data_IF_200220987849
#
_entry.id   IF_200220987849
#
_cell.length_a   1.000
_cell.length_b   1.000
_cell.length_c   1.000
_cell.angle_alpha   90.00
_cell.angle_beta   90.00
_cell.angle_gamma   90.00
#
_symmetry.space_group_name_H-M   'P 1'
#
loop_
_entity.id
_entity.type
_entity.pdbx_description
1 polymer ?
#
# COMPACT_ATOMS: atom_id res chain seq x y z
N UNK A 1 77.84 -19.52 -23.23
CA UNK A 1 78.25 -19.42 -24.72
C UNK A 1 76.76 -18.71 -25.06
N UNK A 2 76.81 -16.97 -25.02
CA UNK A 2 75.08 -16.59 -25.69
C UNK A 2 73.77 -17.11 -24.89
N UNK A 3 72.92 -15.65 -24.42
CA UNK A 3 72.97 -14.44 -24.82
C UNK A 3 71.90 -14.00 -26.04
N UNK A 4 70.80 -13.53 -26.30
CA UNK A 4 70.38 -12.47 -25.65
C UNK A 4 69.31 -12.61 -24.93
N UNK A 5 68.32 -12.19 -24.39
CA UNK A 5 67.42 -10.58 -24.61
C UNK A 5 66.88 -10.12 -23.65
N UNK A 6 66.66 -8.96 -23.00
CA UNK A 6 66.17 -7.50 -23.86
C UNK A 6 64.52 -7.01 -23.80
N UNK A 7 64.00 -6.20 -23.42
CA UNK A 7 64.50 -4.93 -23.12
C UNK A 7 63.72 -3.87 -22.40
N UNK A 8 64.17 -2.64 -21.86
CA UNK A 8 63.95 -1.86 -20.94
C UNK A 8 62.53 -1.19 -21.26
N UNK A 9 62.12 -0.49 -19.89
CA UNK A 9 61.16 0.61 -19.22
C UNK A 9 61.21 2.10 -20.19
N UNK A 10 59.80 2.46 -19.49
CA UNK A 10 59.52 3.68 -20.45
C UNK A 10 58.37 4.41 -19.62
N UNK A 11 58.05 5.98 -19.31
CA UNK A 11 57.42 6.78 -18.77
C UNK A 11 56.70 7.50 -18.68
N UNK A 12 55.97 8.29 -17.96
CA UNK A 12 55.36 9.70 -17.92
C UNK A 12 53.33 9.65 -18.55
N UNK A 13 52.52 9.98 -17.72
CA UNK A 13 51.68 11.38 -18.13
C UNK A 13 49.76 10.75 -18.11
N UNK A 14 48.94 11.71 -17.49
CA UNK A 14 47.69 11.44 -17.22
C UNK A 14 47.09 10.87 -15.72
N UNK A 15 45.98 11.59 -15.56
CA UNK A 15 45.72 12.49 -15.15
C UNK A 15 44.67 12.76 -13.79
N UNK A 16 45.15 13.96 -13.04
CA UNK A 16 44.25 14.32 -11.75
C UNK A 16 43.21 14.47 -12.02
N UNK A 17 41.93 13.24 -11.45
CA UNK A 17 40.85 13.69 -11.42
C UNK A 17 40.29 13.95 -10.57
N UNK A 18 39.73 15.59 -9.93
CA UNK A 18 38.85 16.14 -8.75
C UNK A 18 37.84 15.29 -8.70
N UNK A 19 37.31 14.88 -8.06
CA UNK A 19 35.77 14.08 -7.65
C UNK A 19 34.57 15.27 -6.70
N UNK A 20 34.22 16.01 -7.42
CA UNK A 20 33.41 16.85 -7.25
C UNK A 20 32.48 16.49 -6.36
N UNK A 21 32.23 17.01 -5.07
CA UNK A 21 31.25 16.32 -3.93
C UNK A 21 29.42 17.17 -4.41
N UNK A 22 29.20 16.50 -5.43
CA UNK A 22 27.87 17.01 -5.46
C UNK A 22 26.86 16.65 -4.47
N UNK A 23 26.17 17.88 -3.41
CA UNK A 23 25.25 17.58 -2.29
C UNK A 23 23.95 17.35 -3.04
N UNK A 24 23.50 16.29 -3.24
CA UNK A 24 22.12 16.30 -3.80
C UNK A 24 21.76 16.37 -2.85
N UNK A 25 20.46 17.54 -2.27
CA UNK A 25 19.37 17.44 -1.96
C UNK A 25 17.84 16.60 -1.85
N UNK A 26 18.53 15.58 -1.57
CA UNK A 26 17.19 14.38 -2.17
C UNK A 26 16.28 14.56 -1.02
N UNK A 27 15.26 15.05 -1.85
CA UNK A 27 13.59 15.08 -1.37
C UNK A 27 13.13 13.94 -1.33
N UNK A 28 13.06 12.96 0.00
CA UNK A 28 12.95 12.21 0.44
C UNK A 28 11.36 11.71 0.30
N UNK A 29 11.18 10.37 -1.03
CA UNK A 29 9.89 10.12 -1.30
C UNK A 29 9.92 9.17 -0.03
N UNK A 30 8.73 8.96 0.79
CA UNK A 30 8.52 8.19 1.44
C UNK A 30 9.06 6.56 1.52
N UNK A 31 9.64 5.67 2.23
CA UNK A 31 10.11 4.62 1.90
C UNK A 31 8.76 3.79 1.47
N UNK A 32 8.60 2.65 0.22
CA UNK A 32 8.38 1.60 0.16
C UNK A 32 9.40 0.59 0.26
N UNK A 33 10.23 0.60 0.67
CA UNK A 33 11.32 -0.28 0.90
C UNK A 33 11.85 -0.62 2.59
N UNK A 34 11.50 -1.40 3.23
CA UNK A 34 11.26 -2.68 4.26
C UNK A 34 12.36 -3.37 4.28
N UNK A 35 13.17 -3.33 3.36
CA UNK A 35 14.78 -3.79 3.81
C UNK A 35 15.09 -5.43 3.24
N UNK A 36 14.43 -5.77 4.14
CA UNK A 36 14.47 -7.21 3.93
C UNK A 36 12.95 -7.77 3.95
N UNK A 37 12.04 -7.82 3.02
CA UNK A 37 10.76 -8.76 3.08
C UNK A 37 10.81 -9.75 2.15
N UNK A 38 9.87 -10.55 2.32
CA UNK A 38 9.14 -11.49 1.68
C UNK A 38 8.17 -11.00 0.66
N UNK A 39 7.61 -9.55 0.41
CA UNK A 39 6.59 -8.85 -0.79
C UNK A 39 7.70 -8.00 -1.20
N UNK A 40 7.13 -8.01 -2.35
CA UNK A 40 8.15 -7.01 -3.35
C UNK A 40 7.78 -5.15 -3.47
N UNK A 41 8.33 -4.54 -3.79
CA UNK A 41 8.54 -3.75 -3.80
C UNK A 41 7.23 -2.92 -4.62
N UNK A 42 7.08 -3.48 -6.10
CA UNK A 42 6.42 -3.24 -6.54
C UNK A 42 4.80 -3.44 -6.14
N UNK A 43 4.57 -4.77 -5.44
CA UNK A 43 3.46 -4.49 -4.50
C UNK A 43 2.81 -3.88 -3.40
N UNK A 44 4.00 -3.11 -3.17
CA UNK A 44 4.25 -2.13 -2.31
C UNK A 44 3.62 -1.05 -2.67
N UNK A 45 4.30 -0.27 -3.60
CA UNK A 45 3.77 1.17 -4.82
C UNK A 45 2.78 0.85 -5.04
N UNK A 46 1.99 -0.55 -5.60
CA UNK A 46 0.42 -0.59 -5.94
C UNK A 46 0.05 -0.56 -5.37
N UNK A 47 -0.18 -0.82 -3.36
CA UNK A 47 -1.08 -1.01 -2.78
C UNK A 47 -0.97 -0.14 -2.05
N UNK A 48 -0.47 1.02 -2.21
CA UNK A 48 -0.12 2.61 -1.64
C UNK A 48 -0.88 3.17 -2.62
N UNK A 49 -0.55 2.98 -3.92
CA UNK A 49 -1.09 4.16 -4.94
C UNK A 49 -2.34 3.90 -5.50
N UNK A 50 -2.80 2.32 -5.66
CA UNK A 50 -3.88 2.18 -5.57
C UNK A 50 -5.09 3.12 -4.11
N UNK A 51 -4.86 2.85 -2.77
CA UNK A 51 -5.24 3.22 -2.05
C UNK A 51 -5.36 4.63 -2.09
N UNK A 52 -4.35 5.80 -2.08
CA UNK A 52 -4.22 7.07 -2.21
C UNK A 52 -4.77 7.63 -3.43
N UNK A 53 -4.83 6.78 -4.64
CA UNK A 53 -5.84 7.27 -5.44
C UNK A 53 -6.94 7.28 -5.58
N UNK A 54 -7.59 6.57 -4.69
CA UNK A 54 -9.13 6.20 -4.50
C UNK A 54 -9.88 7.29 -3.28
N UNK A 55 -8.24 7.57 -2.24
CA UNK A 55 -8.87 7.96 -0.95
C UNK A 55 -9.13 9.72 -1.73
N UNK A 56 -8.36 10.24 -2.82
CA UNK A 56 -8.02 11.30 -3.86
C UNK A 56 -9.19 11.24 -4.03
N UNK A 57 -9.86 10.76 -4.88
CA UNK A 57 -11.05 10.27 -5.61
C UNK A 57 -12.90 10.31 -4.93
N UNK A 58 -12.73 9.88 -3.46
CA UNK A 58 -13.38 10.03 -2.53
C UNK A 58 -13.09 11.59 -2.45
N UNK A 59 -12.40 12.19 -1.73
CA UNK A 59 -12.02 13.52 -1.14
C UNK A 59 -12.66 14.78 -1.93
N UNK A 60 -12.22 14.66 -3.28
CA UNK A 60 -12.88 15.02 -4.93
C UNK A 60 -14.36 14.81 -5.05
N UNK A 61 -14.96 14.22 -4.54
CA UNK A 61 -16.38 13.97 -4.81
C UNK A 61 -16.88 13.51 -6.10
N UNK A 62 -15.67 12.43 -6.25
CA UNK A 62 -15.46 11.77 -7.78
C UNK A 62 -16.51 9.98 -8.20
N UNK A 63 -16.11 9.73 -6.53
CA UNK A 63 -16.66 8.03 -6.33
C UNK A 63 -18.58 7.95 -6.36
N UNK A 64 -18.68 7.46 -7.22
CA UNK A 64 -20.20 7.18 -7.01
C UNK A 64 -20.89 6.53 -5.36
N UNK A 65 -22.19 7.36 -4.80
CA UNK A 65 -22.19 6.48 -4.07
C UNK A 65 -23.32 5.46 -4.40
N UNK A 66 -23.62 3.95 -4.05
CA UNK A 66 -24.47 3.17 -3.91
C UNK A 66 -25.57 3.65 -3.26
N UNK A 67 -25.91 4.28 -1.82
CA UNK A 67 -26.97 4.87 -1.56
C UNK A 67 -28.31 5.06 -2.37
N UNK A 68 -27.66 6.29 -3.31
CA UNK A 68 -28.44 6.94 -3.65
C UNK A 68 -28.10 6.99 -5.25
N UNK A 69 -29.24 6.42 -6.26
CA UNK A 69 -29.26 6.64 -7.21
C UNK A 69 -28.82 7.79 -7.80
N UNK A 70 -27.85 8.10 -8.47
CA UNK A 70 -26.77 9.39 -9.32
C UNK A 70 -26.19 10.54 -8.58
N UNK A 71 -26.42 10.00 -6.73
CA UNK A 71 -25.12 11.06 -5.96
C UNK A 71 -23.68 10.04 -5.93
N UNK A 72 -22.93 11.36 -6.47
CA UNK A 72 -21.50 10.58 -5.41
C UNK A 72 -21.65 10.82 -4.08
N UNK A 73 -20.68 10.47 -3.80
CA UNK A 73 -19.91 10.58 -2.08
C UNK A 73 -19.77 11.28 -1.55
N UNK A 74 -19.84 12.22 -0.68
CA UNK A 74 -19.44 13.40 -0.14
C UNK A 74 -18.15 13.23 -0.01
N UNK A 75 -17.55 15.17 -0.71
CA UNK A 75 -16.08 15.17 -0.53
C UNK A 75 -15.45 15.30 1.18
N UNK A 76 -14.24 15.31 1.38
CA UNK A 76 -14.18 15.40 2.07
C UNK A 76 -12.97 16.23 1.87
N UNK A 77 -12.72 17.50 3.56
CA UNK A 77 -11.58 18.38 3.69
C UNK A 77 -10.21 17.76 3.77
N UNK A 78 -10.45 16.52 4.72
CA UNK A 78 -9.12 16.39 5.59
C UNK A 78 -8.86 14.88 5.75
N UNK A 79 -9.01 14.52 4.10
CA UNK A 79 -8.57 12.66 3.91
C UNK A 79 -6.82 12.74 3.88
N UNK A 80 -6.57 12.44 4.62
CA UNK A 80 -5.00 12.44 4.96
C UNK A 80 -4.35 11.45 3.92
N UNK A 81 -3.43 11.68 3.25
CA UNK A 81 -2.25 10.29 2.59
C UNK A 81 -2.14 9.46 3.24
N UNK A 82 -1.71 8.65 3.10
CA UNK A 82 -1.43 7.23 3.39
C UNK A 82 -0.33 7.56 3.06
N UNK A 83 0.74 6.76 4.23
CA UNK A 83 2.46 6.37 4.08
C UNK A 83 2.61 4.68 4.37
N UNK A 84 3.34 4.35 3.89
CA UNK A 84 3.86 2.70 3.83
C UNK A 84 4.11 2.26 5.26
N UNK A 85 3.88 1.54 5.83
CA UNK A 85 4.39 0.94 6.99
C UNK A 85 4.67 -0.85 7.00
N UNK A 86 6.07 -0.65 7.34
CA UNK A 86 7.03 -2.28 7.84
C UNK A 86 6.04 -2.48 8.49
N UNK A 87 5.98 -2.23 9.86
CA UNK A 87 4.95 -3.13 10.98
C UNK A 87 3.62 -3.50 10.13
N UNK A 88 3.05 -2.41 9.92
CA UNK A 88 1.35 -2.97 9.51
C UNK A 88 2.08 -4.12 8.37
N UNK A 89 2.74 -3.77 7.19
CA UNK A 89 3.14 -5.40 6.27
C UNK A 89 3.36 -6.47 7.18
N UNK A 90 4.37 -6.32 8.00
CA UNK A 90 4.50 -7.60 8.70
C UNK A 90 3.44 -8.22 9.63
N UNK A 91 3.01 -7.35 10.23
CA UNK A 91 1.16 -8.19 11.21
C UNK A 91 0.52 -8.36 10.23
N UNK A 92 0.43 -7.99 8.79
CA UNK A 92 -0.45 -8.66 7.68
C UNK A 92 0.44 -9.77 7.41
N UNK A 93 1.19 -9.66 7.19
CA UNK A 93 2.05 -11.11 6.52
C UNK A 93 1.91 -12.47 7.33
N UNK A 94 2.40 -11.98 8.63
CA UNK A 94 2.25 -12.81 9.45
C UNK A 94 0.91 -13.47 9.73
N UNK A 95 -0.48 -13.13 9.51
CA UNK A 95 -1.73 -13.11 9.68
C UNK A 95 -1.98 -14.07 8.28
N UNK A 96 -2.16 -13.85 7.26
CA UNK A 96 -1.94 -14.52 5.93
C UNK A 96 -1.64 -15.69 5.89
N UNK A 97 -0.32 -16.28 6.58
CA UNK A 97 0.50 -17.28 6.24
C UNK A 97 -0.26 -18.05 7.48
N UNK A 98 -1.21 -18.00 8.00
CA UNK A 98 -2.13 -18.78 8.41
C UNK A 98 -3.12 -19.50 7.69
N UNK A 99 -3.34 -19.05 5.79
CA UNK A 99 -4.21 -19.21 5.47
C UNK A 99 -5.85 -19.63 5.97
N UNK A 100 -5.94 -18.68 7.16
CA UNK A 100 -7.56 -18.80 8.20
C UNK A 100 -8.76 -18.70 7.22
N UNK A 101 -8.39 -17.93 6.53
CA UNK A 101 -10.01 -17.39 5.32
C UNK A 101 -10.75 -15.95 6.08
N UNK A 102 -9.89 -15.93 7.44
CA UNK A 102 -11.06 -14.68 8.25
C UNK A 102 -10.18 -13.37 8.82
N UNK A 103 -10.80 -13.28 9.50
CA UNK A 103 -10.05 -11.56 10.11
C UNK A 103 -8.74 -12.34 11.28
N UNK A 104 -7.54 -11.72 11.36
CA UNK A 104 -6.96 -11.70 12.50
C UNK A 104 -7.60 -11.09 14.12
N UNK A 105 -7.41 -11.44 15.11
CA UNK A 105 -7.90 -11.26 16.46
C UNK A 105 -7.00 -9.55 16.79
N UNK A 106 -7.95 -8.73 17.61
CA UNK A 106 -7.14 -7.36 17.34
C UNK A 106 -6.05 -7.50 17.77
N UNK A 107 -5.44 -8.05 19.22
CA UNK A 107 -3.77 -8.30 19.86
C UNK A 107 -3.11 -8.43 18.70
N UNK A 108 -3.37 -9.26 17.59
CA UNK A 108 -2.10 -10.27 16.91
C UNK A 108 -1.78 -8.71 15.55
N UNK A 109 -2.40 -7.68 16.19
CA UNK A 109 -1.86 -6.58 15.30
C UNK A 109 -2.14 -4.97 16.04
N UNK A 110 -1.77 -4.78 17.12
CA UNK A 110 -1.85 -3.82 18.04
C UNK A 110 -1.96 -2.27 17.26
N UNK A 111 -2.47 -1.54 17.77
CA UNK A 111 -2.42 -0.13 16.51
C UNK A 111 -2.79 -0.49 15.15
N UNK A 112 -3.66 -1.50 14.90
CA UNK A 112 -3.79 -1.68 13.27
C UNK A 112 -5.47 -2.35 13.30
N UNK A 113 -5.64 -2.05 11.81
CA UNK A 113 -7.16 -2.91 11.24
C UNK A 113 -6.50 -3.62 10.07
N UNK A 114 -7.64 -3.88 9.47
CA UNK A 114 -7.19 -4.91 8.57
C UNK A 114 -8.73 -5.57 7.79
N UNK A 115 -8.75 -5.14 6.28
CA UNK A 115 -9.53 -5.92 5.69
C UNK A 115 -8.81 -7.31 5.20
N UNK A 116 -9.44 -8.22 4.27
CA UNK A 116 -9.36 -9.49 4.33
C UNK A 116 -10.13 -9.68 2.54
N UNK A 117 -9.22 -10.32 1.98
CA UNK A 117 -9.81 -10.83 0.73
C UNK A 117 -9.13 -12.27 0.76
N UNK A 118 -10.14 -13.21 -0.25
CA UNK A 118 -9.29 -14.47 -0.33
C UNK A 118 -9.85 -14.52 -1.48
N UNK A 119 -8.88 -14.70 -2.70
CA UNK A 119 -9.11 -14.75 -4.22
C UNK A 119 -9.19 -16.56 -4.61
N UNK A 120 -10.03 -17.16 -4.44
CA UNK A 120 -10.44 -18.61 -5.10
C UNK A 120 -9.53 -18.97 -6.14
N UNK A 121 -8.53 -18.52 -6.51
CA UNK A 121 -7.69 -19.50 -7.75
C UNK A 121 -6.19 -19.05 -7.43
N UNK A 122 -5.45 -20.04 -8.05
CA UNK A 122 -4.37 -20.10 -7.62
C UNK A 122 -3.30 -19.51 -9.33
N UNK A 123 -4.18 -19.45 -10.19
CA UNK A 123 -3.97 -18.68 -11.89
C UNK A 123 -3.45 -17.46 -11.47
N UNK A 124 -3.28 -16.81 -10.17
CA UNK A 124 -2.99 -15.07 -10.24
C UNK A 124 -1.47 -15.27 -9.07
N UNK A 125 -0.61 -13.70 -9.47
CA UNK A 125 0.49 -13.82 -8.71
C UNK A 125 0.19 -12.91 -7.65
N UNK A 126 0.70 -11.94 -6.89
CA UNK A 126 1.00 -11.19 -5.53
C UNK A 126 0.05 -10.42 -6.17
N UNK A 127 0.52 -9.37 -7.24
CA UNK A 127 0.64 -8.06 -8.12
C UNK A 127 -1.18 -8.31 -8.32
N UNK A 128 -1.39 -9.20 -9.33
CA UNK A 128 -2.75 -9.35 -9.69
C UNK A 128 -4.24 -9.90 -8.37
N UNK A 129 -3.04 -10.26 -7.41
CA UNK A 129 -4.02 -10.34 -6.05
C UNK A 129 -4.48 -9.60 -4.98
N UNK A 130 -3.91 -8.35 -5.37
CA UNK A 130 -3.73 -7.50 -4.29
C UNK A 130 -4.54 -6.13 -5.39
N UNK A 131 -4.19 -5.95 -6.59
CA UNK A 131 -5.08 -5.17 -7.23
C UNK A 131 -6.43 -5.81 -7.22
N UNK A 132 -6.51 -6.63 -7.50
CA UNK A 132 -7.96 -7.50 -7.09
C UNK A 132 -8.87 -7.12 -5.62
N UNK A 133 -7.92 -8.05 -4.71
CA UNK A 133 -9.03 -7.50 -3.41
C UNK A 133 -9.05 -5.83 -3.25
N UNK A 134 -7.95 -5.24 -3.76
CA UNK A 134 -8.11 -3.36 -3.40
C UNK A 134 -9.19 -3.28 -4.08
N UNK A 135 -9.82 -3.26 -5.66
CA UNK A 135 -10.39 -3.36 -6.37
C UNK A 135 -11.96 -3.59 -6.19
N UNK A 136 -11.74 -5.17 -5.48
CA UNK A 136 -12.92 -5.51 -4.51
C UNK A 136 -13.34 -4.84 -3.01
N UNK A 137 -12.35 -4.10 -2.79
CA UNK A 137 -12.71 -3.11 -1.29
C UNK A 137 -13.37 -2.10 -1.42
N UNK A 138 -12.89 -1.26 -3.30
CA UNK A 138 -13.21 0.20 -3.35
C UNK A 138 -14.76 -0.15 -4.20
N UNK A 139 -15.16 -1.49 -4.41
CA UNK A 139 -16.31 -1.24 -5.15
C UNK A 139 -17.58 -1.64 -4.01
N UNK A 140 -17.63 -1.60 -3.24
CA UNK A 140 -18.40 -1.47 -1.87
C UNK A 140 -18.69 -0.35 -1.87
N UNK A 141 -17.90 0.70 -1.56
CA UNK A 141 -18.85 2.34 -2.32
C UNK A 141 -19.95 2.18 -3.38
N UNK A 142 -19.07 2.41 -4.59
CA UNK A 142 -20.56 2.49 -5.63
C UNK A 142 -21.62 1.19 -5.16
N UNK A 143 -21.25 0.11 -4.95
CA UNK A 143 -22.23 -1.64 -4.78
C UNK A 143 -23.13 -1.04 -3.88
N UNK A 144 -22.93 -0.68 -2.52
CA UNK A 144 -23.71 -0.42 -1.05
C UNK A 144 -23.68 0.90 -0.98
N UNK A 145 -22.57 1.97 -1.00
CA UNK A 145 -23.31 2.78 -0.49
C UNK A 145 -22.29 3.16 1.16
N UNK A 146 -22.90 4.70 1.17
CA UNK A 146 -22.81 5.03 2.55
C UNK A 146 -23.67 6.72 2.89
N UNK A 147 -24.33 6.33 4.19
CA UNK A 147 -25.52 7.74 4.58
C UNK A 147 -24.88 8.95 4.32
N UNK A 148 -25.17 9.94 3.53
CA UNK A 148 -24.59 11.25 3.19
C UNK A 148 -24.31 12.09 4.54
N UNK A 149 -24.37 11.64 5.33
CA UNK A 149 -23.99 12.45 6.75
C UNK A 149 -23.06 11.48 7.71
N UNK A 150 -22.32 10.67 6.70
CA UNK A 150 -20.82 9.98 7.23
C UNK A 150 -20.66 9.37 8.63
N UNK A 151 -21.99 8.88 8.98
CA UNK A 151 -22.14 8.74 10.33
C UNK A 151 -21.90 6.95 10.89
N UNK A 152 -20.82 6.55 10.74
CA UNK A 152 -20.74 5.36 10.81
C UNK A 152 -21.42 4.59 11.81
N UNK A 153 -23.04 3.31 10.89
CA UNK A 153 -23.83 2.97 12.62
C UNK A 153 -24.02 1.43 12.60
N UNK A 154 -23.21 0.70 13.40
CA UNK A 154 -22.78 -1.24 13.13
C UNK A 154 -24.91 -1.31 12.75
N UNK A 155 -25.38 -0.82 13.55
CA UNK A 155 -27.21 -1.31 13.41
C UNK A 155 -27.40 -1.29 11.38
N UNK A 156 -26.74 -0.38 10.91
CA UNK A 156 -27.38 -0.28 9.41
C UNK A 156 -26.50 -1.55 8.60
N UNK A 157 -25.32 -2.66 9.33
CA UNK A 157 -25.05 -3.71 8.53
C UNK A 157 -25.97 -4.73 8.68
N UNK A 158 -26.17 -5.24 7.26
CA UNK A 158 -26.73 -6.67 7.10
C UNK A 158 -25.54 -7.54 8.07
N UNK A 159 -26.34 -8.72 8.82
CA UNK A 159 -25.41 -9.44 9.57
C UNK A 159 -23.91 -10.21 8.69
N UNK A 160 -24.82 -10.70 7.47
CA UNK A 160 -23.65 -11.02 6.85
C UNK A 160 -22.11 -10.13 6.38
N UNK A 161 -22.53 -8.78 6.37
CA UNK A 161 -21.34 -7.89 6.53
C UNK A 161 -21.13 -7.82 7.87
N UNK A 162 -21.00 -8.57 8.67
CA UNK A 162 -20.16 -8.05 10.01
C UNK A 162 -19.05 -9.11 9.78
N UNK A 163 -19.28 -10.19 9.89
CA UNK A 163 -18.36 -11.71 9.35
C UNK A 163 -17.14 -11.13 9.13
N UNK A 164 -17.56 -10.45 7.63
CA UNK A 164 -16.16 -9.58 6.86
C UNK A 164 -16.04 -8.10 7.13
N UNK A 165 -16.47 -7.86 7.87
CA UNK A 165 -15.63 -6.19 8.78
C UNK A 165 -16.36 -5.43 7.48
N UNK A 166 -17.13 -5.48 6.29
CA UNK A 166 -17.49 -4.52 5.20
C UNK A 166 -17.95 -3.39 5.32
N UNK A 167 -19.26 -3.46 6.09
CA UNK A 167 -20.26 -2.53 5.99
C UNK A 167 -19.77 -0.45 6.11
N UNK A 168 -18.98 -0.20 6.34
CA UNK A 168 -18.27 0.83 6.42
C UNK A 168 -16.90 0.97 6.04
N UNK A 169 -16.12 -0.36 5.94
CA UNK A 169 -14.41 -0.16 6.56
C UNK A 169 -13.79 -0.43 4.94
N UNK A 170 -14.70 -0.02 3.80
CA UNK A 170 -14.32 0.30 2.68
C UNK A 170 -13.46 1.13 2.13
N UNK A 171 -13.92 2.36 3.01
CA UNK A 171 -13.46 3.75 3.21
C UNK A 171 -12.46 3.97 4.39
N UNK A 172 -13.18 3.63 5.51
CA UNK A 172 -12.38 4.00 6.69
C UNK A 172 -11.03 2.88 7.69
N UNK A 173 -10.65 1.59 6.47
CA UNK A 173 -9.85 0.73 6.60
C UNK A 173 -9.33 0.63 6.13
N UNK A 174 -9.30 1.20 4.60
CA UNK A 174 -7.99 1.34 3.36
C UNK A 174 -6.88 1.78 4.41
N UNK A 175 -6.36 1.02 5.29
CA UNK A 175 -5.59 2.13 6.08
C UNK A 175 -4.71 0.77 6.66
N UNK A 176 -3.56 0.52 6.13
CA UNK A 176 -2.65 -0.04 6.74
C UNK A 176 -1.55 1.51 7.15
N UNK A 177 -0.93 1.40 8.01
CA UNK A 177 -0.72 2.60 9.13
C UNK A 177 -1.75 3.18 9.92
N UNK A 178 -2.23 3.41 11.17
CA UNK A 178 -2.81 4.07 11.86
C UNK A 178 -1.91 5.82 11.70
N UNK A 179 -2.23 6.53 10.96
CA UNK A 179 -1.80 8.06 11.49
C UNK A 179 -1.67 8.33 13.35
N UNK A 180 -0.90 8.09 13.68
CA UNK A 180 -0.25 8.72 14.95
C UNK A 180 -0.60 10.36 14.61
N UNK A 181 -1.22 11.04 15.30
CA UNK A 181 -1.64 12.28 14.91
C UNK A 181 -0.21 13.06 14.88
N UNK A 182 -0.26 14.18 14.13
CA UNK A 182 0.26 15.64 14.02
C UNK A 182 -0.97 16.66 13.10
#
# INVERSE_FOLDING_TARGET
>A
MLDLAQSPQSTTSSTTTTTTTSTTTTTTRPSTDCGFSLMSYAYRVTALGMHNNFRSAVATGRMRNGEYPNENAPPSSHMNLLKYDCAAEQHAFNHVRGCSGHGSVPFARPGYSENIHVLRTTATDHLGAIQNAIVTWQNELPGHGIPSNMIFMPSRCPSYMENSNKCCKGLLLMIFGINHEI
#
